data_IF_651694046367
#
_entry.id   IF_651694046367
#
_cell.length_a   1.000
_cell.length_b   1.000
_cell.length_c   1.000
_cell.angle_alpha   90.00
_cell.angle_beta   90.00
_cell.angle_gamma   90.00
#
_symmetry.space_group_name_H-M   'P 1'
#
loop_
_entity.id
_entity.type
_entity.pdbx_description
1 polymer ?
#
# COMPACT_ATOMS: atom_id res chain seq x y z
N UNK A 1 70.88 11.05 64.74
CA UNK A 1 69.95 11.53 64.58
C UNK A 1 69.13 11.90 62.69
N UNK A 2 68.74 11.27 62.57
CA UNK A 2 68.01 11.01 61.36
C UNK A 2 66.64 11.45 61.01
N UNK A 3 65.93 12.72 61.22
CA UNK A 3 65.08 13.33 60.53
C UNK A 3 64.21 12.77 59.23
N UNK A 4 63.52 11.67 59.52
CA UNK A 4 62.36 10.97 58.78
C UNK A 4 61.25 12.54 58.19
N UNK A 5 61.50 12.59 56.90
CA UNK A 5 60.23 13.52 56.61
C UNK A 5 58.93 12.20 55.89
N UNK A 6 57.58 12.65 56.37
CA UNK A 6 56.61 12.08 55.58
C UNK A 6 56.16 13.15 54.82
N UNK A 7 55.82 12.58 53.27
CA UNK A 7 55.19 12.79 52.78
C UNK A 7 54.01 12.80 52.66
N UNK A 8 52.87 13.72 52.94
CA UNK A 8 51.60 12.78 53.12
C UNK A 8 50.68 13.50 51.61
N UNK A 9 50.74 12.63 50.50
CA UNK A 9 50.15 12.60 49.19
C UNK A 9 48.68 12.74 49.27
N UNK A 10 48.24 14.25 49.43
CA UNK A 10 46.28 14.22 49.59
C UNK A 10 46.11 14.17 48.03
N UNK A 11 45.40 13.08 47.56
CA UNK A 11 44.56 12.97 46.09
C UNK A 11 43.66 13.30 46.25
N UNK A 12 43.24 14.03 45.71
CA UNK A 12 42.00 15.19 45.56
C UNK A 12 41.36 14.28 44.63
N UNK A 13 40.16 13.74 44.47
CA UNK A 13 39.45 13.07 43.59
C UNK A 13 37.98 14.28 43.38
N UNK A 14 38.43 14.57 42.10
CA UNK A 14 37.51 16.14 41.32
C UNK A 14 36.16 14.90 41.02
N UNK A 15 35.38 14.66 41.79
CA UNK A 15 33.90 14.15 41.14
C UNK A 15 33.13 15.21 40.40
N UNK A 16 33.23 14.46 38.95
CA UNK A 16 32.88 15.45 38.01
C UNK A 16 31.31 15.20 37.85
N UNK A 17 30.33 15.91 38.28
CA UNK A 17 29.09 15.54 37.85
C UNK A 17 28.55 15.64 36.81
N UNK A 18 28.26 14.79 36.01
CA UNK A 18 28.58 14.80 34.43
C UNK A 18 26.98 14.85 34.98
N UNK A 19 25.92 16.58 34.06
CA UNK A 19 25.12 16.12 34.64
C UNK A 19 24.17 15.74 33.38
N UNK A 20 23.82 14.78 33.40
CA UNK A 20 23.03 14.85 32.32
C UNK A 20 21.96 15.27 31.49
N UNK A 21 22.86 15.71 30.77
CA UNK A 21 21.39 16.34 29.74
C UNK A 21 20.17 16.03 29.16
N UNK A 22 19.35 16.02 29.98
CA UNK A 22 17.75 15.96 29.74
C UNK A 22 17.91 16.38 28.17
N UNK A 23 17.81 15.03 27.34
CA UNK A 23 17.31 14.97 25.71
C UNK A 23 15.87 15.24 26.24
N UNK A 24 15.41 16.75 25.10
CA UNK A 24 14.25 17.00 25.81
C UNK A 24 13.09 15.70 24.93
N UNK A 25 12.27 15.19 25.82
CA UNK A 25 11.83 14.46 25.66
C UNK A 25 10.58 14.66 24.50
N UNK A 26 10.90 15.62 23.37
CA UNK A 26 9.85 16.41 22.34
C UNK A 26 10.20 15.83 20.92
N UNK A 27 10.35 14.80 20.85
CA UNK A 27 10.68 13.97 19.64
C UNK A 27 9.24 12.83 19.63
N UNK A 28 8.39 14.08 19.10
CA UNK A 28 7.19 13.04 18.75
C UNK A 28 7.45 12.88 17.39
N UNK A 29 7.90 11.58 17.00
CA UNK A 29 8.00 10.94 15.71
C UNK A 29 6.80 11.89 14.41
N UNK A 30 7.76 12.02 13.66
CA UNK A 30 6.86 13.18 12.39
C UNK A 30 6.07 11.91 12.13
N UNK A 31 4.85 12.42 11.07
CA UNK A 31 4.19 11.25 11.16
C UNK A 31 4.85 10.22 9.56
N UNK A 32 5.29 11.48 8.78
CA UNK A 32 6.10 11.10 7.90
C UNK A 32 6.86 10.06 7.74
N UNK A 33 7.42 9.60 9.22
CA UNK A 33 8.69 9.34 9.62
C UNK A 33 8.06 7.80 9.85
N UNK A 34 6.85 7.84 9.89
CA UNK A 34 6.20 6.46 10.36
C UNK A 34 6.20 5.45 8.68
N UNK A 35 6.17 6.54 7.90
CA UNK A 35 6.21 4.89 6.81
C UNK A 35 7.51 4.83 5.79
N UNK A 36 8.46 4.99 7.20
CA UNK A 36 10.00 4.68 6.96
C UNK A 36 10.19 3.13 6.50
N UNK A 37 9.77 2.69 7.37
CA UNK A 37 9.91 1.13 7.81
C UNK A 37 9.02 0.41 6.32
N UNK A 38 7.38 0.75 6.35
CA UNK A 38 7.17 0.63 5.42
C UNK A 38 7.65 0.79 3.54
N UNK A 39 8.21 1.84 3.27
CA UNK A 39 8.72 2.47 2.17
C UNK A 39 9.83 1.52 1.95
N UNK A 40 10.77 1.35 2.97
CA UNK A 40 12.14 0.60 2.94
C UNK A 40 11.60 -0.67 2.55
N UNK A 41 10.37 -1.78 3.40
CA UNK A 41 9.94 -2.88 3.27
C UNK A 41 9.34 -3.10 1.98
N UNK A 42 8.88 -2.53 1.20
CA UNK A 42 8.37 -2.05 -0.06
C UNK A 42 9.55 -2.70 -1.13
N UNK A 43 10.03 -1.20 -1.28
CA UNK A 43 11.48 -1.34 -2.01
C UNK A 43 12.80 -2.24 -1.87
N UNK A 44 13.26 -2.76 -0.85
CA UNK A 44 14.23 -3.38 -0.67
C UNK A 44 13.89 -4.97 -0.01
N UNK A 45 13.00 -4.99 0.62
CA UNK A 45 12.74 -6.46 0.87
C UNK A 45 12.50 -7.22 -0.10
N UNK A 46 13.46 -8.89 -0.43
CA UNK A 46 13.12 -9.72 -1.14
C UNK A 46 11.67 -10.17 -0.56
N UNK A 47 11.44 -10.22 0.18
CA UNK A 47 9.84 -11.05 1.17
C UNK A 47 8.61 -10.19 0.38
N UNK A 48 8.74 -8.81 0.08
CA UNK A 48 7.63 -8.24 -0.79
C UNK A 48 7.53 -8.64 -1.99
N UNK A 49 8.59 -8.58 -2.73
CA UNK A 49 8.86 -9.05 -4.12
C UNK A 49 8.28 -10.54 -4.35
N UNK A 50 8.74 -11.21 -3.46
CA UNK A 50 8.26 -12.55 -3.61
C UNK A 50 6.41 -12.68 -3.19
N UNK A 51 6.23 -12.27 -1.83
CA UNK A 51 4.48 -12.28 -1.96
C UNK A 51 4.37 -11.48 -3.40
N UNK A 52 4.56 -10.33 -3.79
CA UNK A 52 4.09 -9.87 -5.25
C UNK A 52 4.33 -11.39 -6.26
N UNK A 53 5.14 -11.72 -6.66
CA UNK A 53 5.09 -12.78 -7.75
C UNK A 53 4.01 -13.46 -7.14
N UNK A 54 4.31 -14.36 -5.81
CA UNK A 54 2.93 -15.31 -5.24
C UNK A 54 1.93 -15.37 -5.30
N UNK A 55 1.18 -13.51 -5.28
CA UNK A 55 -0.01 -13.34 -5.84
C UNK A 55 -0.45 -13.23 -7.60
N UNK A 56 0.64 -12.87 -8.14
CA UNK A 56 0.58 -13.17 -9.70
C UNK A 56 0.62 -14.18 -10.27
N UNK A 57 0.99 -15.10 -9.18
CA UNK A 57 1.11 -16.67 -9.35
C UNK A 57 -0.06 -17.00 -9.18
N UNK A 58 -0.59 -17.24 -8.24
CA UNK A 58 -1.83 -17.29 -8.10
C UNK A 58 -3.33 -16.77 -8.75
N UNK A 59 -3.25 -15.47 -9.19
CA UNK A 59 -3.78 -15.14 -10.73
C UNK A 59 -3.70 -15.97 -11.56
N UNK A 60 -2.76 -15.82 -12.21
CA UNK A 60 -2.11 -17.27 -13.20
C UNK A 60 -2.83 -18.39 -13.27
N UNK A 61 -2.97 -19.18 -11.81
CA UNK A 61 -3.32 -20.02 -12.06
C UNK A 61 -4.60 -20.26 -12.06
N UNK A 62 -5.03 -18.97 -11.48
CA UNK A 62 -6.73 -18.99 -11.47
C UNK A 62 -7.24 -18.90 -13.28
N UNK A 63 -6.75 -17.84 -14.08
CA UNK A 63 -6.82 -17.26 -15.52
C UNK A 63 -6.97 -18.97 -16.09
N UNK A 64 -5.93 -19.80 -15.96
CA UNK A 64 -6.06 -21.12 -17.08
C UNK A 64 -6.90 -21.52 -16.49
N UNK A 65 -7.66 -22.24 -15.27
CA UNK A 65 -8.48 -22.24 -14.91
C UNK A 65 -10.24 -21.31 -15.41
N UNK A 66 -10.22 -20.59 -15.32
CA UNK A 66 -11.15 -19.66 -16.10
C UNK A 66 -11.25 -19.99 -17.76
N UNK A 67 -9.94 -20.12 -18.40
CA UNK A 67 -9.58 -19.85 -19.75
C UNK A 67 -10.24 -21.67 -20.10
N UNK A 68 -10.24 -22.79 -19.18
CA UNK A 68 -10.47 -23.97 -19.62
C UNK A 68 -11.73 -24.34 -19.32
N UNK A 69 -12.57 -23.03 -19.03
CA UNK A 69 -14.16 -23.26 -18.65
C UNK A 69 -14.46 -22.55 -19.52
N UNK A 70 -13.85 -21.52 -20.64
CA UNK A 70 -14.66 -20.32 -21.46
C UNK A 70 -15.46 -21.05 -22.65
N UNK A 71 -16.15 -20.58 -22.61
CA UNK A 71 -17.17 -21.11 -24.11
C UNK A 71 -17.43 -19.95 -25.07
N UNK A 72 -17.21 -20.68 -26.26
CA UNK A 72 -17.65 -19.58 -27.67
C UNK A 72 -18.50 -18.60 -27.07
N UNK A 73 -17.77 -17.39 -27.34
CA UNK A 73 -18.64 -16.14 -27.02
C UNK A 73 -18.49 -15.50 -25.67
N UNK A 74 -18.10 -16.09 -25.02
CA UNK A 74 -17.58 -15.92 -23.33
C UNK A 74 -16.50 -14.73 -24.36
N UNK A 75 -16.67 -13.24 -23.14
CA UNK A 75 -15.33 -12.26 -23.45
C UNK A 75 -15.50 -12.04 -21.73
N UNK A 76 -14.15 -12.38 -21.42
CA UNK A 76 -13.35 -11.88 -20.60
C UNK A 76 -12.87 -11.41 -20.00
N UNK A 77 -12.60 -10.78 -18.46
CA UNK A 77 -12.35 -9.53 -18.26
C UNK A 77 -11.69 -9.66 -16.82
N UNK A 78 -10.34 -9.33 -16.85
CA UNK A 78 -9.67 -8.60 -15.72
C UNK A 78 -9.56 -7.53 -14.95
N UNK A 79 -10.23 -6.86 -13.84
CA UNK A 79 -9.66 -5.75 -13.52
C UNK A 79 -9.08 -5.44 -12.21
N UNK A 80 -8.21 -4.51 -12.77
CA UNK A 80 -7.11 -4.12 -11.77
C UNK A 80 -7.15 -2.74 -11.29
N UNK A 81 -6.74 -2.51 -9.71
CA UNK A 81 -6.37 -0.96 -9.39
C UNK A 81 -5.43 -1.12 -10.02
N UNK A 82 -4.73 0.44 -10.02
CA UNK A 82 -3.56 0.82 -10.28
C UNK A 82 -2.23 1.04 -9.02
N UNK A 83 -2.74 2.29 -8.56
CA UNK A 83 -1.84 2.53 -7.12
C UNK A 83 -1.38 1.57 -6.29
N UNK A 84 -0.01 1.03 -6.20
CA UNK A 84 0.44 -0.35 -5.09
C UNK A 84 0.03 -1.50 -5.47
N UNK A 85 -1.07 -1.65 -6.90
CA UNK A 85 -1.51 -3.08 -6.86
C UNK A 85 -0.06 -3.20 -8.48
N UNK A 86 0.10 -2.53 -9.91
CA UNK A 86 0.46 -2.94 -10.63
C UNK A 86 1.88 -1.68 -11.28
N UNK A 87 1.51 -0.17 -10.51
CA UNK A 87 2.67 1.15 -10.11
C UNK A 87 3.13 1.08 -8.83
N UNK A 88 4.54 0.99 -8.56
CA UNK A 88 5.23 1.80 -7.76
C UNK A 88 5.06 2.87 -7.50
N UNK A 89 4.36 3.07 -6.20
CA UNK A 89 4.58 5.00 -5.45
C UNK A 89 5.71 5.18 -4.78
N UNK A 90 5.99 3.66 -4.22
CA UNK A 90 6.88 3.88 -3.27
C UNK A 90 7.83 5.29 -3.19
N UNK A 91 8.31 5.49 -4.60
CA UNK A 91 9.04 7.04 -4.96
C UNK A 91 8.76 8.21 -4.12
N UNK A 92 7.53 8.24 -4.51
CA UNK A 92 6.60 9.47 -4.23
C UNK A 92 6.49 9.55 -2.59
N UNK A 93 6.34 8.66 -1.99
CA UNK A 93 6.20 8.25 -0.10
C UNK A 93 7.68 8.58 0.56
N UNK A 94 8.93 8.07 -0.38
CA UNK A 94 10.25 8.45 -0.17
C UNK A 94 10.35 9.75 -0.08
N UNK A 95 10.05 10.47 -1.44
CA UNK A 95 10.23 11.50 -1.27
C UNK A 95 9.71 12.59 0.07
N UNK A 96 8.71 12.51 -0.20
CA UNK A 96 7.90 13.12 1.24
C UNK A 96 8.55 12.63 2.17
N UNK A 97 8.68 11.43 3.06
CA UNK A 97 9.97 11.17 4.00
C UNK A 97 11.18 12.38 4.24
N UNK A 98 11.71 11.93 2.94
CA UNK A 98 13.61 12.93 2.94
C UNK A 98 12.93 14.10 3.31
N UNK A 99 11.86 14.83 2.30
CA UNK A 99 11.60 16.46 2.30
C UNK A 99 10.90 16.54 3.93
N UNK A 100 10.12 15.85 4.74
CA UNK A 100 9.30 15.80 6.08
C UNK A 100 7.99 16.26 5.45
N UNK A 101 7.42 15.90 4.34
CA UNK A 101 6.50 16.54 4.01
C UNK A 101 5.28 15.48 4.09
N UNK A 102 4.17 15.92 4.45
CA UNK A 102 2.99 14.84 4.42
C UNK A 102 2.35 14.70 2.96
N UNK A 103 1.38 13.78 2.65
CA UNK A 103 1.05 13.61 1.75
C UNK A 103 0.30 14.48 1.47
N UNK A 104 0.27 15.46 -0.12
CA UNK A 104 -0.69 16.51 -0.58
C UNK A 104 -0.89 16.19 -1.90
N UNK A 105 -1.64 16.89 -2.13
CA UNK A 105 -2.49 16.76 -3.58
C UNK A 105 -2.02 17.04 -4.86
N UNK A 106 -1.25 18.12 -4.11
CA UNK A 106 -0.24 18.98 -5.53
C UNK A 106 0.80 18.14 -5.91
N UNK A 107 1.84 17.32 -5.09
CA UNK A 107 2.77 16.83 -5.44
C UNK A 107 2.31 15.37 -5.94
N UNK A 108 1.02 14.84 -5.35
CA UNK A 108 0.54 13.95 -6.13
C UNK A 108 0.53 13.55 -7.58
N UNK A 109 -0.02 14.80 -7.95
CA UNK A 109 -0.62 15.30 -9.36
C UNK A 109 0.79 15.55 -9.90
N UNK A 110 1.47 15.62 -9.19
CA UNK A 110 3.19 16.26 -9.55
C UNK A 110 3.77 14.55 -10.28
N UNK A 111 3.83 13.78 -8.91
CA UNK A 111 4.19 12.24 -9.41
C UNK A 111 3.93 11.80 -10.43
N UNK A 112 2.30 11.82 -11.03
CA UNK A 112 1.75 11.06 -11.82
C UNK A 112 2.15 12.01 -12.99
N UNK A 113 2.30 12.88 -13.38
CA UNK A 113 2.30 13.76 -14.30
C UNK A 113 4.20 13.20 -14.93
N UNK A 114 5.05 13.18 -13.86
CA UNK A 114 6.41 13.15 -14.05
C UNK A 114 6.46 10.99 -14.72
N UNK A 115 5.14 10.21 -14.94
CA UNK A 115 4.64 8.87 -15.94
C UNK A 115 5.75 8.33 -15.39
N UNK A 116 6.80 7.95 -14.33
CA UNK A 116 8.07 7.66 -14.00
C UNK A 116 7.88 6.55 -13.29
N UNK A 117 6.43 6.15 -12.66
CA UNK A 117 6.01 5.12 -11.49
C UNK A 117 6.75 3.41 -12.27
N UNK A 118 7.73 2.58 -11.56
CA UNK A 118 8.06 1.08 -11.77
C UNK A 118 6.80 0.51 -11.73
N UNK A 119 7.05 -0.94 -12.40
CA UNK A 119 6.00 -1.89 -12.10
C UNK A 119 6.41 -2.59 -10.69
N UNK A 120 5.45 -3.33 -10.38
CA UNK A 120 5.18 -4.13 -9.21
C UNK A 120 5.67 -5.72 -9.51
N UNK A 121 6.39 -6.33 -8.95
CA UNK A 121 6.98 -7.35 -9.34
C UNK A 121 6.00 -8.29 -10.01
N UNK A 122 6.11 -9.01 -11.23
CA UNK A 122 4.88 -9.99 -11.74
C UNK A 122 4.23 -9.66 -12.58
N UNK A 123 3.97 -7.90 -12.27
CA UNK A 123 2.36 -7.60 -12.66
C UNK A 123 2.57 -7.64 -14.12
N UNK A 124 3.84 -6.95 -15.19
CA UNK A 124 3.74 -7.10 -16.02
C UNK A 124 3.48 -8.18 -17.03
N UNK A 125 4.49 -9.59 -16.70
CA UNK A 125 4.29 -10.69 -17.40
C UNK A 125 2.65 -11.13 -17.28
N UNK A 126 2.44 -11.15 -16.29
CA UNK A 126 1.00 -11.77 -15.75
C UNK A 126 -0.11 -10.78 -16.73
N UNK A 127 -0.34 -9.82 -16.82
CA UNK A 127 -1.14 -8.74 -17.44
C UNK A 127 -0.60 -8.91 -19.18
N UNK A 128 0.40 -9.01 -19.24
CA UNK A 128 0.48 -9.79 -20.89
C UNK A 128 0.16 -10.61 -21.70
N UNK A 129 0.79 -12.12 -20.85
CA UNK A 129 0.22 -13.09 -20.85
C UNK A 129 -1.51 -13.24 -20.46
N UNK A 130 -1.93 -12.42 -19.64
CA UNK A 130 -3.64 -12.47 -20.01
C UNK A 130 -3.94 -12.17 -20.95
N UNK A 131 -3.56 -11.39 -21.63
CA UNK A 131 -3.52 -10.36 -22.85
C UNK A 131 -3.59 -11.20 -24.25
N UNK A 132 -2.46 -11.76 -24.27
CA UNK A 132 -2.44 -12.72 -24.87
C UNK A 132 -2.97 -13.76 -25.44
N UNK A 133 -3.89 -14.28 -24.24
CA UNK A 133 -5.09 -14.98 -24.04
C UNK A 133 -6.48 -14.87 -24.32
N UNK A 134 -6.26 -13.48 -24.80
CA UNK A 134 -7.15 -12.54 -25.14
C UNK A 134 -8.62 -12.25 -24.36
N UNK A 135 -8.15 -12.04 -22.86
CA UNK A 135 -8.60 -11.73 -21.84
C UNK A 135 -8.56 -10.21 -22.00
N UNK A 136 -9.43 -8.91 -21.48
CA UNK A 136 -9.27 -7.41 -21.59
C UNK A 136 -9.04 -6.98 -19.92
N UNK A 137 -8.33 -6.53 -20.05
CA UNK A 137 -7.91 -6.00 -18.68
C UNK A 137 -8.21 -4.18 -18.98
N UNK A 138 -9.11 -4.09 -17.85
CA UNK A 138 -9.47 -3.10 -17.13
C UNK A 138 -9.23 -2.20 -15.71
N UNK A 139 -8.40 -0.77 -16.17
CA UNK A 139 -7.86 0.30 -14.82
C UNK A 139 -8.66 0.89 -14.13
N UNK A 140 -8.97 0.16 -13.15
CA UNK A 140 -10.04 0.89 -12.22
C UNK A 140 -9.40 1.48 -10.82
N UNK A 141 -9.27 3.04 -11.02
CA UNK A 141 -8.02 3.88 -10.23
C UNK A 141 -9.26 4.51 -9.52
N UNK A 142 -8.67 5.47 -8.60
CA UNK A 142 -9.43 6.36 -7.84
C UNK A 142 -8.38 7.46 -8.22
N UNK A 143 -7.37 7.67 -8.98
CA UNK A 143 -6.97 8.77 -9.78
C UNK A 143 -7.93 9.42 -10.57
N UNK A 144 -7.85 10.78 -10.87
CA UNK A 144 -8.39 11.65 -11.39
C UNK A 144 -8.33 11.21 -13.08
N UNK A 145 -10.00 11.81 -13.52
CA UNK A 145 -10.43 12.06 -15.11
C UNK A 145 -8.94 13.00 -15.68
N UNK A 146 -8.31 13.93 -14.74
CA UNK A 146 -7.00 14.72 -15.29
C UNK A 146 -5.72 13.88 -15.62
N UNK A 147 -5.82 12.84 -14.37
CA UNK A 147 -4.67 11.78 -14.71
C UNK A 147 -4.77 11.08 -15.84
N UNK A 148 -5.29 11.00 -16.21
CA UNK A 148 -5.43 9.84 -17.54
C UNK A 148 -4.14 10.09 -18.59
N UNK A 149 -3.93 10.30 -18.98
CA UNK A 149 -2.85 10.73 -19.73
C UNK A 149 -1.86 10.55 -19.56
N UNK A 150 -1.38 10.84 -18.45
CA UNK A 150 -0.29 10.68 -17.69
C UNK A 150 -0.11 9.11 -17.33
N UNK A 151 -1.42 8.41 -17.06
CA UNK A 151 -1.16 7.35 -16.64
C UNK A 151 -0.87 6.43 -17.65
N UNK A 152 -1.52 6.91 -18.95
CA UNK A 152 -1.65 5.91 -20.06
C UNK A 152 -0.30 5.79 -20.43
N UNK A 153 0.42 7.56 -20.47
CA UNK A 153 1.84 7.68 -20.86
C UNK A 153 2.80 6.41 -20.18
N UNK A 154 3.32 6.37 -18.68
CA UNK A 154 3.52 5.56 -17.64
C UNK A 154 3.38 4.21 -17.89
N UNK A 155 2.44 3.55 -18.33
CA UNK A 155 1.82 2.05 -18.43
C UNK A 155 2.02 1.46 -19.93
N UNK A 156 2.32 2.61 -20.77
CA UNK A 156 2.71 2.36 -21.99
C UNK A 156 4.34 2.09 -22.15
N UNK A 157 4.97 3.25 -21.24
CA UNK A 157 6.20 2.96 -20.78
C UNK A 157 6.75 1.64 -20.54
N UNK A 158 6.30 0.93 -20.33
CA UNK A 158 6.26 0.08 -19.26
C UNK A 158 5.61 -1.33 -20.25
N UNK A 159 5.05 -0.84 -21.17
CA UNK A 159 4.67 -2.22 -21.98
C UNK A 159 3.42 -2.86 -21.37
N UNK A 160 2.32 -1.71 -20.51
CA UNK A 160 1.23 -2.86 -20.08
C UNK A 160 0.22 -3.01 -21.48
N UNK A 161 -0.47 -3.84 -21.37
CA UNK A 161 -1.76 -4.08 -22.68
C UNK A 161 -2.90 -2.91 -21.75
N UNK A 162 -3.40 -2.61 -23.13
CA UNK A 162 -4.84 -2.34 -23.17
C UNK A 162 -4.50 -0.63 -22.26
N UNK A 163 -3.14 -0.52 -22.37
CA UNK A 163 -3.01 0.90 -22.04
C UNK A 163 -3.40 2.53 -22.84
N UNK A 164 -4.88 2.15 -22.81
CA UNK A 164 -5.54 3.18 -23.62
C UNK A 164 -7.05 4.06 -22.42
N UNK A 165 -7.61 4.69 -24.04
CA UNK A 165 -8.39 5.34 -22.97
C UNK A 165 -10.05 4.98 -22.31
N UNK A 166 -10.41 3.48 -23.52
CA UNK A 166 -11.28 3.32 -23.35
C UNK A 166 -11.12 2.22 -22.27
N UNK A 167 -9.75 1.26 -21.44
CA UNK A 167 -9.67 0.35 -20.30
C UNK A 167 -9.78 1.40 -18.98
N UNK A 168 -9.92 2.65 -19.37
CA UNK A 168 -9.52 3.43 -18.11
C UNK A 168 -10.79 4.20 -17.43
N UNK A 169 -10.96 3.56 -16.18
CA UNK A 169 -12.21 3.44 -15.22
C UNK A 169 -11.65 4.45 -14.47
N UNK A 170 -11.57 5.70 -13.84
CA UNK A 170 -10.95 6.81 -13.04
C UNK A 170 -11.83 7.45 -12.24
N UNK A 171 -11.73 7.92 -11.31
CA UNK A 171 -13.07 8.58 -10.39
C UNK A 171 -13.54 9.34 -10.96
N UNK A 172 -15.12 9.24 -10.34
CA UNK A 172 -16.06 9.91 -11.17
C UNK A 172 -17.14 10.78 -9.88
N UNK A 173 -18.02 9.43 -9.49
CA UNK A 173 -18.78 9.87 -8.83
C UNK A 173 -18.90 9.48 -6.89
N UNK A 174 -17.21 9.26 -6.48
CA UNK A 174 -17.27 8.99 -5.27
C UNK A 174 -15.98 7.93 -5.82
N UNK A 175 -15.58 7.71 -3.89
CA UNK A 175 -14.15 7.01 -4.14
C UNK A 175 -14.64 4.97 -4.29
N UNK A 176 -16.18 4.66 -4.35
CA UNK A 176 -16.44 3.58 -4.37
C UNK A 176 -15.92 3.17 -6.16
N UNK A 177 -15.16 2.21 -5.94
CA UNK A 177 -14.73 0.88 -7.60
C UNK A 177 -16.34 -0.18 -7.88
N UNK A 178 -17.57 -0.07 -7.04
CA UNK A 178 -18.34 -1.33 -7.51
C UNK A 178 -18.93 -0.52 -8.77
N UNK A 179 -19.21 1.03 -8.75
CA UNK A 179 -20.27 1.39 -10.17
C UNK A 179 -19.29 1.02 -11.21
N UNK A 180 -17.89 1.07 -11.83
CA UNK A 180 -17.10 1.10 -12.46
C UNK A 180 -16.59 -0.25 -12.53
N UNK A 181 -16.83 -1.91 -11.67
CA UNK A 181 -16.72 -2.69 -12.18
C UNK A 181 -18.24 -3.28 -12.83
N UNK A 182 -19.09 -2.88 -12.03
CA UNK A 182 -20.70 -2.83 -12.80
C UNK A 182 -20.78 -2.55 -14.48
N UNK A 183 -19.72 -1.40 -14.79
CA UNK A 183 -20.00 -0.82 -15.91
C UNK A 183 -19.13 -2.33 -16.76
N UNK A 184 -18.06 -2.32 -16.37
CA UNK A 184 -17.23 -3.69 -17.37
C UNK A 184 -18.03 -4.98 -17.07
N UNK A 185 -18.27 -5.47 -15.92
CA UNK A 185 -20.13 -6.35 -15.98
C UNK A 185 -20.72 -6.32 -17.28
N UNK A 186 -21.23 -5.33 -17.69
CA UNK A 186 -22.34 -5.54 -18.36
C UNK A 186 -21.76 -6.12 -19.81
N UNK A 187 -20.55 -6.37 -19.73
CA UNK A 187 -20.51 -6.87 -20.88
C UNK A 187 -18.86 -7.89 -21.14
N UNK A 188 -18.56 -8.05 -20.26
CA UNK A 188 -17.78 -8.89 -20.05
C UNK A 188 -17.89 -9.47 -18.62
N UNK A 189 -17.42 -11.10 -18.73
CA UNK A 189 -17.50 -11.90 -17.47
C UNK A 189 -15.86 -11.61 -16.63
N UNK A 190 -16.24 -10.56 -15.66
CA UNK A 190 -14.78 -10.71 -14.95
C UNK A 190 -14.48 -11.65 -14.19
N UNK A 191 -13.44 -12.14 -14.30
CA UNK A 191 -12.52 -13.11 -13.59
C UNK A 191 -11.65 -13.31 -12.76
N UNK A 192 -10.90 -12.09 -12.20
CA UNK A 192 -9.98 -11.46 -11.59
C UNK A 192 -10.28 -9.68 -11.41
N UNK A 193 -9.73 -9.90 -9.48
CA UNK A 193 -9.51 -8.65 -9.48
C UNK A 193 -8.54 -8.68 -8.78
N UNK A 194 -7.46 -7.80 -9.32
CA UNK A 194 -6.35 -6.56 -8.46
C UNK A 194 -6.54 -5.82 -7.90
N UNK A 195 -6.10 -6.06 -6.58
CA UNK A 195 -5.56 -4.66 -5.85
C UNK A 195 -5.29 -5.03 -4.63
N UNK A 196 -4.43 -3.92 -4.12
CA UNK A 196 -4.07 -3.79 -2.61
C UNK A 196 -5.07 -3.14 -1.49
N UNK A 197 -6.14 -2.85 -1.89
CA UNK A 197 -6.99 -2.28 -0.80
C UNK A 197 -8.51 -3.05 -0.96
N UNK A 198 -8.94 -3.69 -0.02
CA UNK A 198 -9.98 -4.04 0.42
C UNK A 198 -11.34 -3.91 -0.67
N UNK A 199 -11.23 -2.25 -0.57
CA UNK A 199 -12.22 -1.53 -1.13
C UNK A 199 -12.12 -1.82 -3.02
N UNK A 200 -11.05 -2.69 -3.30
CA UNK A 200 -10.58 -2.87 -4.83
C UNK A 200 -12.18 -4.26 -5.21
N UNK A 201 -12.44 -4.51 -4.34
CA UNK A 201 -12.55 -6.43 -4.26
C UNK A 201 -14.16 -6.03 -4.23
N UNK A 202 -14.82 -5.26 -3.31
CA UNK A 202 -16.17 -5.38 -3.67
C UNK A 202 -16.50 -4.11 -2.09
N UNK A 203 -18.06 -3.55 -2.36
CA UNK A 203 -18.47 -2.91 -1.71
C UNK A 203 -18.63 -2.94 -0.28
N UNK A 204 -19.04 -4.41 0.10
CA UNK A 204 -18.92 -4.73 1.64
C UNK A 204 -17.86 -4.18 2.38
N UNK A 205 -16.80 -4.27 1.31
CA UNK A 205 -15.24 -3.32 2.34
C UNK A 205 -15.47 -2.39 2.47
N UNK A 206 -15.92 -1.62 2.05
CA UNK A 206 -16.13 0.18 2.40
C UNK A 206 -17.05 0.97 3.14
N UNK A 207 -17.03 -0.37 4.85
CA UNK A 207 -17.56 -0.06 5.31
C UNK A 207 -16.20 0.79 6.39
N UNK A 208 -16.33 1.40 7.19
CA UNK A 208 -16.13 2.21 7.86
C UNK A 208 -15.96 1.67 9.65
N UNK A 209 -15.56 0.44 9.44
CA UNK A 209 -15.13 -0.49 10.79
C UNK A 209 -14.62 -1.31 10.50
N UNK A 210 -13.30 -1.50 11.06
CA UNK A 210 -11.92 -2.34 11.11
C UNK A 210 -12.57 -4.00 11.86
N UNK A 211 -13.11 -3.99 12.68
CA UNK A 211 -14.08 -5.06 12.53
C UNK A 211 -15.18 -5.62 11.47
N UNK A 212 -15.79 -4.87 11.15
CA UNK A 212 -16.70 -5.13 10.16
C UNK A 212 -16.26 -5.84 8.69
N UNK A 213 -14.80 -5.38 8.69
CA UNK A 213 -14.35 -5.67 7.59
C UNK A 213 -13.31 -6.87 7.46
N UNK A 214 -12.94 -7.35 8.72
CA UNK A 214 -12.56 -8.51 9.03
C UNK A 214 -13.25 -9.57 8.73
N UNK A 215 -14.75 -9.45 9.68
CA UNK A 215 -15.63 -10.50 9.24
C UNK A 215 -16.17 -10.39 7.78
N UNK A 216 -16.34 -9.30 6.70
CA UNK A 216 -16.20 -9.56 5.62
C UNK A 216 -15.15 -10.09 4.78
N UNK A 217 -13.60 -10.27 5.02
CA UNK A 217 -12.55 -11.28 4.42
C UNK A 217 -13.18 -12.53 4.79
N UNK A 218 -13.59 -12.55 6.51
CA UNK A 218 -13.54 -14.42 6.70
C UNK A 218 -15.07 -14.74 5.87
N UNK A 219 -15.89 -13.96 5.30
CA UNK A 219 -16.94 -14.40 4.62
C UNK A 219 -16.41 -14.47 2.85
N UNK A 220 -15.35 -13.71 2.34
CA UNK A 220 -14.88 -14.04 1.27
C UNK A 220 -13.60 -15.21 1.40
N UNK A 221 -13.56 -15.78 2.03
CA UNK A 221 -12.23 -16.43 2.61
C UNK A 221 -11.94 -17.60 1.80
N UNK A 222 -12.63 -17.85 0.56
CA UNK A 222 -12.69 -18.72 -0.49
C UNK A 222 -12.11 -17.95 -1.81
N UNK A 223 -12.45 -16.41 -1.44
CA UNK A 223 -12.18 -15.87 -3.23
C UNK A 223 -10.71 -15.77 -3.29
N UNK A 224 -10.03 -15.29 -2.29
CA UNK A 224 -9.04 -14.96 -2.02
C UNK A 224 -7.68 -15.55 -2.32
N UNK A 225 -6.61 -15.58 -3.71
CA UNK A 225 -5.52 -16.15 -3.94
C UNK A 225 -6.53 -16.94 -5.22
N UNK A 226 -7.57 -16.73 -5.38
CA UNK A 226 -8.24 -17.02 -6.53
C UNK A 226 -8.96 -16.27 -7.15
N UNK A 227 -9.89 -15.33 -7.10
CA UNK A 227 -10.57 -14.60 -7.50
C UNK A 227 -10.43 -13.11 -7.08
N UNK A 228 -10.24 -12.83 -5.70
CA UNK A 228 -9.21 -11.82 -5.38
C UNK A 228 -8.07 -11.97 -5.26
N UNK A 229 -6.98 -11.04 -6.01
CA UNK A 229 -5.72 -11.15 -5.58
C UNK A 229 -5.46 -9.90 -5.23
N UNK A 230 -4.87 -9.91 -3.73
CA UNK A 230 -4.26 -9.01 -2.85
C UNK A 230 -3.16 -8.66 -3.09
N UNK A 231 -2.51 -8.07 -3.47
CA UNK A 231 -1.23 -7.22 -3.34
C UNK A 231 -0.30 -6.34 -1.98
N UNK A 232 0.58 -6.86 -1.87
CA UNK A 232 0.99 -5.76 -0.14
C UNK A 232 1.19 -5.02 0.03
N UNK A 233 0.55 -4.05 0.79
CA UNK A 233 0.89 -2.82 0.59
C UNK A 233 0.62 -2.59 2.40
N UNK A 234 1.66 -1.78 3.09
CA UNK A 234 2.01 -1.60 4.14
C UNK A 234 1.94 -0.05 4.33
N UNK A 235 2.13 0.48 3.29
CA UNK A 235 2.62 2.13 3.44
C UNK A 235 1.46 3.06 3.52
N UNK A 236 -0.11 2.57 3.03
CA UNK A 236 -1.01 3.35 3.48
C UNK A 236 -2.19 2.58 3.31
N UNK A 237 -3.36 2.67 3.58
CA UNK A 237 -4.62 2.29 2.92
C UNK A 237 -5.68 2.45 4.25
N UNK A 238 -6.90 2.14 3.44
CA UNK A 238 -8.33 1.75 4.49
C UNK A 238 -7.60 1.25 5.84
N UNK A 239 -6.65 0.44 6.10
CA UNK A 239 -6.08 0.00 7.20
C UNK A 239 -5.76 0.36 8.09
N UNK A 240 -5.02 1.36 8.06
CA UNK A 240 -4.25 2.89 8.06
C UNK A 240 -5.32 3.74 9.08
N UNK A 241 -6.43 4.26 8.22
CA UNK A 241 -7.79 5.09 8.70
C UNK A 241 -8.48 4.72 9.66
N UNK A 242 -8.73 2.72 9.67
CA UNK A 242 -9.19 2.30 10.63
C UNK A 242 -8.61 2.43 12.02
N UNK A 243 -7.40 2.30 12.12
CA UNK A 243 -6.53 2.35 13.50
C UNK A 243 -7.25 3.95 14.26
N UNK A 244 -7.96 4.70 13.09
CA UNK A 244 -7.97 6.20 14.03
C UNK A 244 -9.86 6.21 13.85
N UNK A 245 -10.29 5.27 13.82
CA UNK A 245 -11.61 4.78 13.52
C UNK A 245 -12.06 6.04 12.68
N UNK A 246 -11.35 5.94 11.49
CA UNK A 246 -11.92 7.31 10.31
C UNK A 246 -12.07 8.53 11.11
N UNK A 247 -11.51 9.22 12.61
CA UNK A 247 -11.68 9.93 12.71
C UNK A 247 -10.33 11.32 12.16
N UNK A 248 -10.15 12.10 10.78
CA UNK A 248 -9.45 13.03 9.92
C UNK A 248 -8.79 13.83 10.83
N UNK A 249 -9.21 14.71 12.20
CA UNK A 249 -8.90 15.49 12.83
C UNK A 249 -8.07 15.38 14.12
N UNK A 250 -7.74 14.37 14.16
CA UNK A 250 -6.68 14.27 15.68
C UNK A 250 -5.18 14.70 14.80
N UNK A 251 -4.78 15.39 16.09
CA UNK A 251 -3.33 15.62 16.56
C UNK A 251 -2.68 14.40 15.98
N UNK A 252 -1.06 14.88 15.93
CA UNK A 252 -0.34 14.11 15.96
C UNK A 252 0.24 13.36 17.46
N UNK A 253 -0.39 13.98 18.47
CA UNK A 253 -0.35 13.44 19.88
C UNK A 253 -0.88 12.35 20.14
N UNK A 254 -2.18 12.98 19.32
CA UNK A 254 -3.99 11.75 19.60
C UNK A 254 -3.41 10.86 18.73
N UNK A 255 -2.90 10.96 17.94
CA UNK A 255 -2.62 9.35 16.66
C UNK A 255 -1.43 8.73 17.48
N UNK A 256 -0.70 9.54 17.95
CA UNK A 256 0.32 8.86 18.78
C UNK A 256 -0.24 7.59 19.89
N UNK A 257 -1.06 8.57 20.43
CA UNK A 257 -1.31 7.90 21.74
C UNK A 257 -2.28 6.47 21.18
N UNK A 258 -3.66 7.05 20.16
CA UNK A 258 -4.44 6.21 19.61
C UNK A 258 -3.47 4.80 18.60
N UNK A 259 -2.39 4.73 18.24
CA UNK A 259 -1.74 3.88 17.66
C UNK A 259 -1.29 3.07 18.91
N UNK A 260 -0.76 3.42 19.99
CA UNK A 260 0.02 2.87 21.06
C UNK A 260 -1.14 1.85 21.63
N UNK A 261 -2.12 2.53 21.74
CA UNK A 261 -3.50 1.31 22.67
C UNK A 261 -4.05 0.52 21.40
N UNK A 262 -4.08 0.71 20.36
CA UNK A 262 -4.41 -0.07 19.72
C UNK A 262 -3.84 -1.74 19.45
N UNK A 263 -2.79 -1.61 20.01
CA UNK A 263 -1.71 -3.08 20.20
C UNK A 263 -2.10 -3.27 21.14
N UNK A 264 -2.17 -4.97 20.71
CA UNK A 264 -2.34 -5.95 21.73
C UNK A 264 -1.21 -6.77 22.45
N UNK A 265 -1.27 -6.34 23.61
CA UNK A 265 0.21 -6.91 24.84
C UNK A 265 -0.09 -8.42 25.04
N UNK A 266 -1.08 -8.82 25.20
CA UNK A 266 -1.21 -9.98 25.44
C UNK A 266 -2.41 -11.02 24.68
N UNK A 267 -2.65 -12.21 24.83
CA UNK A 267 -3.22 -13.15 24.39
C UNK A 267 -4.52 -12.32 25.04
N UNK A 268 -5.72 -12.55 24.79
CA UNK A 268 -6.81 -12.87 25.82
C UNK A 268 -7.06 -14.54 25.62
N UNK A 269 -7.39 -15.08 26.46
CA UNK A 269 -7.76 -16.58 26.63
C UNK A 269 -9.36 -16.19 26.63
N UNK A 270 -9.39 -16.59 24.94
CA UNK A 270 -10.40 -17.35 25.00
C UNK A 270 -11.50 -17.86 25.98
#
# INVERSE_FOLDING_TARGET
>A
YRKAFIFINIVIFFFSSATAQEVPSNNLQREEDLKLYPVLWHQLSAEYMALCYQAFNAAHSTLEMELAKKKLGDRLAIVTDIDETILDNSYSEARNIVEGKSYNFADWTKWIDEASATAIPGSIDFLCFAASMGVEIFYISNRTPRDIPATIANLRCLNFPFADKDHMLFWADGSSKESRRKVVARDYKIILLLGDNLNDFADCFEVKDNIARAEAVEKFRQEWGRRFIVIPNAIYGEWEKGIYDYKENLSPEERAKVRKAKLKTTVCPE
#
